data_IF_496146382213
#
_entry.id   IF_496146382213
#
_cell.length_a   1.000
_cell.length_b   1.000
_cell.length_c   1.000
_cell.angle_alpha   90.00
_cell.angle_beta   90.00
_cell.angle_gamma   90.00
#
_symmetry.space_group_name_H-M   'P 1'
#
loop_
_entity.id
_entity.type
_entity.pdbx_description
1 polymer ?
#
# COMPACT_ATOMS: atom_id res chain seq x y z
N UNK A 1 16.57 3.20 13.78
CA UNK A 1 16.27 3.76 11.93
C UNK A 1 14.84 4.63 12.54
N UNK A 2 14.80 5.65 11.62
CA UNK A 2 14.19 6.64 11.43
C UNK A 2 13.87 6.79 10.01
N UNK A 3 12.67 7.88 9.65
CA UNK A 3 12.17 8.17 8.54
C UNK A 3 12.81 9.44 8.18
N UNK A 4 13.01 9.21 6.90
CA UNK A 4 13.58 10.29 5.57
C UNK A 4 13.40 11.81 6.09
N UNK A 5 12.95 12.08 7.31
CA UNK A 5 12.34 13.49 7.39
C UNK A 5 13.51 14.05 8.72
N UNK A 6 13.56 12.28 9.00
CA UNK A 6 14.44 12.39 10.06
C UNK A 6 13.47 12.34 11.78
N UNK A 7 12.24 12.46 11.63
CA UNK A 7 11.02 11.71 12.68
C UNK A 7 11.64 10.47 12.71
N UNK A 8 11.54 9.99 14.19
CA UNK A 8 11.80 8.75 14.81
C UNK A 8 10.63 8.31 14.64
N UNK A 9 11.12 6.91 14.52
CA UNK A 9 9.99 5.38 14.46
C UNK A 9 9.57 5.08 15.41
N UNK A 10 8.53 5.36 16.17
CA UNK A 10 7.94 4.69 17.36
C UNK A 10 7.17 3.48 17.57
N UNK A 11 6.82 2.89 16.22
CA UNK A 11 6.69 1.42 16.34
C UNK A 11 5.81 1.15 14.53
N UNK A 12 5.39 -0.04 14.64
CA UNK A 12 4.46 -0.54 13.28
C UNK A 12 2.99 -0.50 13.42
N UNK A 13 2.46 -0.43 12.60
CA UNK A 13 0.99 0.06 12.12
C UNK A 13 0.44 -1.44 11.76
N UNK A 14 -0.22 -1.39 13.10
CA UNK A 14 -0.79 -2.78 13.71
C UNK A 14 -2.45 -3.16 13.01
N UNK A 15 -2.30 -4.48 12.85
CA UNK A 15 -4.09 -4.82 12.13
C UNK A 15 -4.38 -5.91 13.25
N UNK A 16 -5.83 -5.53 13.88
CA UNK A 16 -6.42 -6.39 14.28
C UNK A 16 -7.58 -6.66 13.92
N UNK A 17 -7.74 -8.42 14.14
CA UNK A 17 -8.83 -8.44 13.21
C UNK A 17 -10.37 -8.58 14.61
N UNK A 18 -11.52 -8.11 14.20
CA UNK A 18 -12.33 -8.02 14.69
C UNK A 18 -13.60 -8.24 13.80
N UNK A 19 -14.75 -9.11 14.71
CA UNK A 19 -15.67 -9.64 14.33
C UNK A 19 -17.65 -8.64 14.59
N UNK A 20 -18.04 -8.33 13.98
CA UNK A 20 -19.14 -7.58 14.16
C UNK A 20 -20.59 -8.66 14.07
N UNK A 21 -21.52 -8.16 14.19
CA UNK A 21 -22.81 -9.65 14.02
C UNK A 21 -23.01 -8.42 13.80
N UNK A 22 -23.84 -9.34 12.28
CA UNK A 22 -25.00 -8.80 10.86
C UNK A 22 -26.35 -9.27 11.96
N UNK A 23 -27.22 -8.45 11.00
CA UNK A 23 -28.59 -9.18 10.79
C UNK A 23 -28.74 -9.60 9.56
N UNK A 24 -28.81 -10.36 9.07
CA UNK A 24 -29.80 -10.51 7.58
C UNK A 24 -31.43 -10.42 7.49
N UNK A 25 -31.43 -9.62 5.90
CA UNK A 25 -32.70 -8.80 5.65
C UNK A 25 -33.38 -10.39 5.20
N UNK A 26 -34.90 -10.55 5.82
CA UNK A 26 -35.77 -11.44 5.06
C UNK A 26 -36.09 -12.69 4.30
N UNK A 27 -35.16 -11.72 2.84
CA UNK A 27 -34.84 -11.85 1.58
C UNK A 27 -33.33 -12.61 1.33
N UNK A 28 -32.86 -12.31 2.80
CA UNK A 28 -30.83 -13.17 2.37
C UNK A 28 -30.37 -12.14 1.42
N UNK A 29 -30.46 -11.11 1.35
CA UNK A 29 -30.67 -10.35 -0.05
C UNK A 29 -28.89 -8.91 0.40
N UNK A 30 -29.11 -8.51 1.71
CA UNK A 30 -28.77 -7.74 2.28
C UNK A 30 -28.44 -7.65 3.99
N UNK A 31 -27.83 -7.15 4.00
CA UNK A 31 -27.52 -7.07 6.21
C UNK A 31 -27.16 -5.65 6.61
N UNK A 32 -27.63 -5.79 7.63
CA UNK A 32 -27.29 -4.42 8.69
C UNK A 32 -26.66 -4.85 9.93
N UNK A 33 -25.86 -4.07 10.20
CA UNK A 33 -24.75 -4.43 11.55
C UNK A 33 -25.53 -4.03 12.57
N UNK A 34 -25.44 -5.51 13.53
CA UNK A 34 -25.86 -5.52 14.99
C UNK A 34 -25.17 -5.80 16.04
N UNK A 35 -25.45 -5.02 17.26
CA UNK A 35 -24.59 -4.88 18.44
C UNK A 35 -23.39 -4.61 18.10
N UNK A 36 -22.62 -4.95 18.88
CA UNK A 36 -21.34 -4.57 19.17
C UNK A 36 -19.95 -5.48 18.46
N UNK A 37 -18.55 -4.67 18.03
CA UNK A 37 -17.76 -5.41 17.46
C UNK A 37 -16.84 -6.01 18.76
N UNK A 38 -16.86 -7.35 18.41
CA UNK A 38 -16.03 -8.40 19.35
C UNK A 38 -14.33 -8.47 18.27
N UNK A 39 -13.37 -7.80 19.46
CA UNK A 39 -11.88 -7.47 18.58
C UNK A 39 -11.17 -8.79 19.21
N UNK A 40 -10.39 -9.48 18.53
CA UNK A 40 -9.56 -10.05 18.61
C UNK A 40 -8.19 -9.79 19.07
N UNK A 41 -7.97 -9.35 20.20
CA UNK A 41 -6.65 -9.07 20.74
C UNK A 41 -5.42 -9.77 20.38
N UNK A 42 -5.56 -11.14 20.86
CA UNK A 42 -4.16 -11.85 20.46
C UNK A 42 -4.00 -12.51 19.41
N UNK A 43 -4.66 -11.66 17.79
CA UNK A 43 -4.42 -11.76 16.18
C UNK A 43 -3.79 -10.37 15.99
N UNK A 44 -3.25 -9.73 17.03
CA UNK A 44 -2.53 -8.59 16.72
C UNK A 44 -1.20 -8.68 15.31
N UNK A 45 -1.30 -8.31 14.98
CA UNK A 45 0.03 -8.24 13.55
C UNK A 45 0.21 -6.80 13.61
N UNK A 46 1.61 -6.90 12.82
CA UNK A 46 2.00 -5.58 12.28
C UNK A 46 1.48 -5.96 10.65
N UNK A 47 0.97 -4.70 9.91
CA UNK A 47 0.55 -4.70 9.13
C UNK A 47 1.59 -4.75 7.94
N UNK A 48 1.66 -5.10 6.66
CA UNK A 48 2.18 -5.76 5.45
C UNK A 48 1.77 -4.70 4.37
N UNK A 49 2.62 -4.28 3.65
CA UNK A 49 2.04 -3.96 2.33
C UNK A 49 3.43 -4.10 1.61
N UNK A 50 2.67 -5.07 0.11
CA UNK A 50 3.93 -5.74 -0.86
C UNK A 50 5.13 -6.27 -0.16
N UNK A 51 4.77 -7.08 1.01
CA UNK A 51 5.33 -7.94 1.78
C UNK A 51 6.11 -7.34 2.87
N UNK A 52 6.20 -5.65 2.76
CA UNK A 52 6.97 -5.28 3.81
C UNK A 52 6.19 -4.65 5.15
N UNK A 53 6.81 -4.72 6.15
CA UNK A 53 6.01 -4.30 7.25
C UNK A 53 6.22 -2.57 7.43
N UNK A 54 4.68 -2.17 7.74
CA UNK A 54 4.63 -0.48 8.08
C UNK A 54 4.79 -0.62 9.48
N UNK A 55 5.73 0.53 9.09
CA UNK A 55 6.09 1.49 10.78
C UNK A 55 5.56 3.38 10.67
N UNK A 56 5.20 3.70 11.72
CA UNK A 56 4.80 4.65 11.99
C UNK A 56 5.59 6.04 12.95
N UNK A 57 5.85 6.71 12.84
CA UNK A 57 6.91 7.84 13.25
C UNK A 57 5.67 8.58 14.09
N UNK A 58 6.76 9.84 14.97
CA UNK A 58 6.19 10.63 16.00
C UNK A 58 5.20 11.55 15.12
N UNK A 59 4.86 12.27 14.03
CA UNK A 59 4.13 12.82 13.71
C UNK A 59 2.85 12.03 12.82
N UNK A 60 2.90 10.58 12.81
CA UNK A 60 1.78 9.65 12.63
C UNK A 60 1.86 9.51 11.17
N UNK A 61 3.06 9.73 10.40
CA UNK A 61 3.22 8.94 8.60
C UNK A 61 3.69 7.76 9.23
N UNK A 62 2.86 7.04 7.90
CA UNK A 62 3.61 5.57 7.61
C UNK A 62 4.78 5.45 6.07
N UNK A 63 5.27 4.51 6.85
CA UNK A 63 6.47 4.40 6.37
C UNK A 63 6.51 2.87 6.35
N UNK A 64 6.98 2.45 4.71
CA UNK A 64 7.85 1.03 4.29
C UNK A 64 9.11 1.06 5.00
N UNK A 65 9.71 -0.39 5.23
CA UNK A 65 10.86 -0.77 5.55
C UNK A 65 12.21 -0.48 4.72
N UNK A 66 11.39 -0.03 3.59
CA UNK A 66 12.68 -0.16 2.37
C UNK A 66 12.72 1.58 2.48
N UNK A 67 12.64 2.28 3.13
CA UNK A 67 11.90 4.08 2.96
C UNK A 67 12.82 4.31 3.91
N UNK A 68 13.01 3.54 4.97
CA UNK A 68 13.60 3.95 6.53
C UNK A 68 15.31 3.60 6.07
N UNK A 69 15.45 5.19 6.94
CA UNK A 69 17.01 5.39 6.77
C UNK A 69 17.92 4.93 8.63
N UNK A 70 19.08 4.49 8.51
CA UNK A 70 19.68 4.67 9.65
C UNK A 70 19.62 5.76 10.34
N UNK A 71 19.96 5.59 11.70
CA UNK A 71 19.59 6.48 12.69
C UNK A 71 20.97 7.87 12.54
N UNK A 72 22.03 7.38 12.47
CA UNK A 72 22.87 8.58 12.18
C UNK A 72 23.18 9.31 10.66
N UNK A 73 21.97 8.58 10.12
CA UNK A 73 22.12 9.05 8.22
C UNK A 73 21.29 10.45 8.27
N UNK A 74 21.62 11.68 7.51
CA UNK A 74 21.27 12.64 7.14
C UNK A 74 19.86 12.34 6.90
N UNK A 75 18.93 13.15 7.31
CA UNK A 75 17.68 13.58 7.00
C UNK A 75 17.81 14.46 5.82
N UNK A 76 16.43 14.07 4.99
CA UNK A 76 16.00 14.23 3.81
C UNK A 76 14.67 15.27 3.41
N UNK A 77 14.64 16.35 3.23
CA UNK A 77 13.53 17.45 2.86
C UNK A 77 13.07 17.41 1.99
N UNK A 78 13.67 16.77 0.81
CA UNK A 78 13.25 15.78 -0.42
C UNK A 78 12.03 14.70 -0.73
N UNK A 79 11.06 14.74 0.24
CA UNK A 79 10.17 13.68 0.44
C UNK A 79 9.72 14.01 -0.35
N UNK A 80 9.21 12.49 -1.21
CA UNK A 80 8.67 13.01 -2.65
C UNK A 80 7.26 13.01 -2.39
N UNK A 81 6.04 13.64 -2.61
CA UNK A 81 5.00 14.49 -2.61
C UNK A 81 3.70 12.58 -2.89
N UNK A 82 4.35 11.72 -3.50
CA UNK A 82 3.89 10.77 -3.42
C UNK A 82 3.92 9.92 -2.48
N UNK A 83 4.83 9.90 -2.00
CA UNK A 83 4.81 9.34 -0.02
C UNK A 83 3.20 9.34 0.57
N UNK A 84 2.71 10.58 0.62
CA UNK A 84 1.43 10.76 1.27
C UNK A 84 0.45 10.24 0.61
N UNK A 85 0.15 10.77 -0.93
CA UNK A 85 -0.37 10.85 -1.60
C UNK A 85 -0.54 9.67 -2.50
N UNK A 86 -1.75 8.80 -2.54
CA UNK A 86 -1.96 7.22 -2.92
C UNK A 86 -2.26 7.67 -4.61
N UNK A 87 -2.71 9.13 -4.93
CA UNK A 87 -2.88 9.02 -6.25
C UNK A 87 -1.66 9.68 -6.82
N UNK A 88 -1.04 10.11 -6.13
CA UNK A 88 0.12 10.97 -6.99
C UNK A 88 1.17 8.91 -6.82
N UNK A 89 1.14 8.28 -5.88
CA UNK A 89 1.91 7.24 -5.89
C UNK A 89 1.31 6.35 -7.09
N UNK A 90 0.61 6.47 -7.51
CA UNK A 90 -0.47 5.64 -8.28
C UNK A 90 0.75 6.46 -9.74
N UNK A 91 0.20 7.25 -10.23
CA UNK A 91 1.02 7.81 -11.53
C UNK A 91 2.20 7.70 -11.25
N UNK A 92 3.15 7.99 -10.11
CA UNK A 92 4.53 7.80 -10.06
C UNK A 92 5.37 6.36 -10.67
N UNK A 93 4.53 5.21 -10.06
CA UNK A 93 4.65 3.85 -10.43
C UNK A 93 4.29 3.73 -11.84
N UNK A 94 3.28 4.19 -12.55
CA UNK A 94 3.23 3.77 -13.63
C UNK A 94 4.07 4.90 -14.84
N UNK A 95 4.75 6.28 -14.15
CA UNK A 95 5.58 6.65 -15.26
C UNK A 95 6.87 5.93 -14.81
N UNK A 96 7.23 5.40 -13.81
CA UNK A 96 8.48 4.39 -13.53
C UNK A 96 8.25 3.31 -14.49
N UNK A 97 7.26 2.91 -14.28
CA UNK A 97 7.25 1.19 -15.17
C UNK A 97 7.37 1.73 -16.87
N UNK A 98 6.57 2.80 -17.16
CA UNK A 98 6.67 3.19 -18.81
C UNK A 98 8.32 3.37 -18.97
N UNK A 99 9.28 4.10 -17.95
CA UNK A 99 10.90 5.00 -17.99
C UNK A 99 11.30 3.04 -18.25
N UNK A 100 11.36 2.14 -17.09
CA UNK A 100 11.87 1.29 -16.96
C UNK A 100 11.64 0.00 -18.75
N UNK A 101 10.29 0.36 -19.14
CA UNK A 101 9.69 -0.39 -20.58
C UNK A 101 10.52 0.31 -21.56
N UNK A 102 10.85 0.92 -21.46
CA UNK A 102 11.47 2.31 -22.95
C UNK A 102 12.98 1.87 -22.54
N UNK A 103 13.27 1.90 -21.28
CA UNK A 103 14.82 2.10 -21.51
C UNK A 103 15.50 0.38 -21.22
N UNK A 104 14.81 -0.42 -21.16
CA UNK A 104 14.84 -1.80 -21.65
C UNK A 104 14.49 -2.09 -23.06
N UNK A 105 13.32 -2.03 -24.11
CA UNK A 105 12.86 -2.24 -24.94
C UNK A 105 13.00 -1.49 -25.97
N UNK A 106 13.93 0.12 -25.74
CA UNK A 106 14.15 1.20 -26.91
C UNK A 106 12.25 1.38 -27.28
N UNK A 107 10.87 0.95 -26.89
CA UNK A 107 9.91 1.36 -27.19
C UNK A 107 8.76 2.03 -26.10
N UNK A 108 8.39 3.04 -26.81
CA UNK A 108 7.42 4.06 -25.77
C UNK A 108 6.33 2.66 -25.25
N UNK A 109 5.93 3.13 -23.96
CA UNK A 109 4.73 1.78 -23.52
C UNK A 109 3.22 2.45 -24.37
N UNK A 110 3.13 3.27 -24.55
CA UNK A 110 1.76 4.01 -25.39
C UNK A 110 1.85 3.35 -26.72
N UNK A 111 3.08 2.56 -27.63
CA UNK A 111 2.98 1.77 -28.72
C UNK A 111 2.58 0.24 -28.31
N UNK A 112 2.78 -0.29 -27.31
CA UNK A 112 2.99 -1.82 -26.68
C UNK A 112 1.40 -1.94 -26.21
N UNK A 113 0.18 -1.00 -25.71
CA UNK A 113 -0.97 -1.47 -24.64
C UNK A 113 -1.74 -1.82 -26.23
N UNK A 114 -1.41 -1.88 -27.60
CA UNK A 114 -2.09 -2.69 -28.32
C UNK A 114 -1.50 -4.14 -28.66
N UNK A 115 -0.10 -4.72 -27.71
CA UNK A 115 0.52 -5.77 -27.90
C UNK A 115 -0.43 -7.07 -27.00
N UNK A 116 -1.10 -8.07 -27.16
CA UNK A 116 -1.95 -8.65 -26.34
C UNK A 116 -0.98 -9.19 -24.75
N UNK A 117 0.19 -9.30 -25.13
CA UNK A 117 0.87 -9.53 -23.81
C UNK A 117 0.91 -8.63 -22.50
N UNK A 118 0.96 -7.61 -23.04
CA UNK A 118 0.92 -6.12 -21.98
C UNK A 118 -0.42 -6.21 -21.17
N UNK A 119 -1.42 -6.37 -22.15
CA UNK A 119 -2.68 -6.34 -21.51
C UNK A 119 -3.31 -6.94 -20.46
N UNK A 120 -2.40 -8.54 -21.15
CA UNK A 120 -2.49 -9.73 -20.04
C UNK A 120 -1.60 -9.48 -18.64
N UNK A 121 -0.62 -8.90 -18.73
CA UNK A 121 0.15 -8.34 -17.79
C UNK A 121 -0.29 -7.44 -16.80
N UNK A 122 -0.79 -6.25 -17.06
CA UNK A 122 -1.81 -5.25 -16.44
C UNK A 122 -3.05 -5.79 -15.83
N UNK A 123 -3.45 -6.66 -16.54
CA UNK A 123 -4.91 -7.22 -16.29
C UNK A 123 -4.51 -8.25 -14.71
N UNK A 124 -3.70 -9.12 -15.13
CA UNK A 124 -2.65 -9.94 -13.63
C UNK A 124 -2.51 -8.84 -12.72
N UNK A 125 -1.61 -7.97 -12.97
CA UNK A 125 -1.46 -6.70 -11.89
C UNK A 125 -2.85 -6.41 -11.44
N UNK A 126 -3.66 -5.83 -12.11
CA UNK A 126 -5.13 -5.32 -11.40
C UNK A 126 -5.80 -6.51 -10.76
N UNK A 127 -5.80 -7.43 -11.32
CA UNK A 127 -6.68 -8.88 -10.16
C UNK A 127 -5.49 -8.89 -8.95
N UNK A 128 -3.81 -8.90 -9.48
CA UNK A 128 -3.19 -8.99 -7.57
C UNK A 128 -3.27 -7.60 -6.86
N UNK A 129 -3.67 -6.50 -7.59
CA UNK A 129 -4.47 -5.42 -6.61
C UNK A 129 -5.31 -5.49 -6.09
N UNK A 130 -6.61 -6.18 -6.55
CA UNK A 130 -7.50 -6.76 -6.10
C UNK A 130 -7.41 -7.54 -4.89
N UNK A 131 -6.81 -8.47 -5.36
CA UNK A 131 -6.11 -9.84 -4.11
C UNK A 131 -6.09 -9.55 -2.75
N UNK A 132 -5.17 -8.06 -2.51
CA UNK A 132 -4.20 -7.31 -1.42
C UNK A 132 -5.31 -6.37 -0.97
N UNK A 133 -6.39 -6.04 -1.19
CA UNK A 133 -7.25 -5.33 -0.71
C UNK A 133 -8.02 -5.66 0.55
#
# INVERSE_FOLDING_TARGET
MKAPSGSPILGTVDIVAARCNILWNDEGTDFDFEGGTEVWWDEQRTQKLGGQDVFIDEDGEEWLRCELIPDDAEPTDEIKPWHADPELRRIEIVNTVKALFERITGKRLKEAFDHPDINSAIHLLGIAAEAYQ
#
